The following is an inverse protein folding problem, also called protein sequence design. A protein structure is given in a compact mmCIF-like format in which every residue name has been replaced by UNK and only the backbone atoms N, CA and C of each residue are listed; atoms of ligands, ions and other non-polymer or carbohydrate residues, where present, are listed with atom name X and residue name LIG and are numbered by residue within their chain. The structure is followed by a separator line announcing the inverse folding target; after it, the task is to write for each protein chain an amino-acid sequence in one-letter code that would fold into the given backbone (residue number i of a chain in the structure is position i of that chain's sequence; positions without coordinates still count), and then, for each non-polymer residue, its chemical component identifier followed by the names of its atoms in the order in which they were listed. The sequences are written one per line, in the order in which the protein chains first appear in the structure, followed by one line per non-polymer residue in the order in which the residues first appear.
data_IF_945998254612
#
_entry.id   IF_945998254612
#
_cell.length_a   1.000
_cell.length_b   1.000
_cell.length_c   1.000
_cell.angle_alpha   90.00
_cell.angle_beta   90.00
_cell.angle_gamma   90.00
#
_symmetry.space_group_name_H-M   'P 1'
#
loop_
_entity.id
_entity.type
_entity.pdbx_description
1 polymer ?
#
# COMPACT_ATOMS: atom_id res chain seq x y z
N UNK A 1 33.09 4.40 1.57
CA UNK A 1 34.08 5.15 2.24
C UNK A 1 33.05 6.23 2.47
N UNK A 2 33.23 6.60 3.97
CA UNK A 2 32.67 7.71 4.80
C UNK A 2 33.01 8.97 4.91
N UNK A 3 32.61 9.98 4.59
CA UNK A 3 33.64 11.21 5.28
C UNK A 3 32.90 10.87 6.24
N UNK A 4 33.40 11.57 7.75
CA UNK A 4 32.72 12.11 9.35
C UNK A 4 33.19 13.68 8.69
N UNK A 5 31.72 14.53 9.05
CA UNK A 5 31.87 15.50 9.05
C UNK A 5 31.35 16.15 11.01
N UNK A 6 31.78 16.86 11.73
CA UNK A 6 31.04 17.36 12.70
C UNK A 6 30.06 18.42 12.36
N UNK A 7 29.20 18.13 13.26
CA UNK A 7 27.78 19.75 13.44
C UNK A 7 29.05 21.00 12.78
N UNK A 8 29.94 21.23 13.31
CA UNK A 8 30.59 22.28 12.70
C UNK A 8 31.51 22.35 11.72
N UNK A 9 31.28 21.36 11.03
CA UNK A 9 31.77 21.54 9.76
C UNK A 9 33.35 20.85 9.45
N UNK A 10 34.03 20.74 10.52
CA UNK A 10 35.14 20.08 10.49
C UNK A 10 34.59 18.46 9.93
N UNK A 11 36.45 18.25 9.27
CA UNK A 11 36.14 17.26 8.68
C UNK A 11 37.30 16.19 9.85
N UNK A 12 36.40 14.93 10.00
CA UNK A 12 37.07 13.79 11.30
C UNK A 12 37.53 12.96 10.12
N UNK A 13 38.38 11.58 10.11
CA UNK A 13 38.90 10.70 9.87
C UNK A 13 37.92 9.74 9.08
N UNK A 14 38.11 9.74 7.86
CA UNK A 14 37.54 9.07 7.01
C UNK A 14 37.08 7.17 7.69
N UNK A 15 36.19 7.18 7.58
CA UNK A 15 35.87 5.49 8.20
C UNK A 15 35.04 4.63 6.55
N UNK A 16 35.85 3.39 6.56
CA UNK A 16 35.87 2.37 5.64
C UNK A 16 34.72 1.02 6.07
N UNK A 17 33.98 1.00 5.07
CA UNK A 17 33.00 -0.11 5.51
C UNK A 17 33.87 -1.57 5.31
N UNK A 18 33.88 -2.63 5.92
CA UNK A 18 34.35 -3.90 5.13
C UNK A 18 33.26 -4.80 5.26
N UNK A 19 33.66 -6.27 4.93
CA UNK A 19 32.72 -7.57 4.96
C UNK A 19 32.19 -7.46 6.20
N UNK A 20 32.69 -7.32 7.43
CA UNK A 20 31.96 -7.06 8.82
C UNK A 20 31.41 -6.34 9.40
N UNK A 21 30.93 -5.26 8.21
CA UNK A 21 29.91 -3.91 8.02
C UNK A 21 30.79 -2.33 8.46
N UNK A 22 30.16 -1.50 8.91
CA UNK A 22 30.76 -0.48 9.06
C UNK A 22 30.81 -0.34 10.85
N UNK A 23 31.88 -0.03 11.44
CA UNK A 23 32.30 0.40 12.81
C UNK A 23 32.96 1.43 12.84
N UNK A 24 31.79 2.34 13.32
CA UNK A 24 31.80 3.85 13.97
C UNK A 24 32.38 4.27 15.50
N UNK A 25 32.97 4.46 16.46
CA UNK A 25 32.56 5.06 17.71
C UNK A 25 31.75 6.10 17.76
N UNK A 26 30.60 6.26 18.27
CA UNK A 26 29.79 7.41 18.51
C UNK A 26 30.40 8.35 19.20
N UNK A 27 30.44 9.79 18.85
CA UNK A 27 30.92 10.88 20.00
C UNK A 27 29.20 11.28 20.75
N UNK A 28 30.03 12.14 21.92
CA UNK A 28 28.67 12.96 22.59
C UNK A 28 27.94 14.22 21.93
N UNK A 29 28.88 14.57 20.92
CA UNK A 29 28.76 15.43 19.56
C UNK A 29 27.80 15.30 18.26
N UNK A 30 27.07 15.77 17.51
CA UNK A 30 26.85 14.74 16.67
C UNK A 30 27.56 15.22 15.85
N UNK A 31 27.75 14.24 14.60
CA UNK A 31 28.84 13.84 13.69
C UNK A 31 27.47 13.23 12.40
N UNK A 32 27.70 13.52 10.97
CA UNK A 32 27.58 13.29 10.07
C UNK A 32 28.38 12.48 9.19
N UNK A 33 27.53 10.98 8.49
CA UNK A 33 28.24 10.24 7.70
C UNK A 33 28.12 10.42 6.54
N UNK A 34 28.85 11.94 5.67
CA UNK A 34 28.53 11.44 4.40
C UNK A 34 29.32 10.52 3.18
N UNK A 35 28.68 9.66 2.64
CA UNK A 35 28.61 9.05 1.21
C UNK A 35 29.10 9.95 0.65
N UNK A 36 30.60 9.46 -0.20
CA UNK A 36 31.38 10.52 -0.98
C UNK A 36 31.06 9.83 -2.63
N UNK A 37 31.15 7.95 -2.27
CA UNK A 37 31.18 6.91 -3.62
C UNK A 37 30.31 6.08 -3.05
N UNK A 38 29.52 5.25 -4.04
CA UNK A 38 28.38 4.51 -3.57
C UNK A 38 29.56 3.37 -3.07
N UNK A 39 29.24 2.39 -2.03
CA UNK A 39 29.84 1.59 -1.73
C UNK A 39 29.43 0.39 -2.07
N UNK A 40 31.26 -0.63 -2.43
CA UNK A 40 30.18 -1.81 -3.16
C UNK A 40 29.17 -2.80 -2.59
N UNK A 41 30.26 -2.84 -1.88
CA UNK A 41 29.53 -3.82 -0.23
C UNK A 41 28.96 -3.66 0.37
N UNK A 42 28.32 -2.52 0.93
CA UNK A 42 27.03 -1.84 1.50
C UNK A 42 26.18 -2.01 0.28
N UNK A 43 25.95 -1.62 -1.19
CA UNK A 43 25.13 -2.17 -2.15
C UNK A 43 24.72 -3.05 -2.40
N UNK A 44 25.29 -3.89 -1.55
CA UNK A 44 25.15 -5.57 -1.66
C UNK A 44 24.91 -6.03 -0.80
N UNK A 45 24.22 -5.45 0.19
CA UNK A 45 23.86 -5.65 1.91
C UNK A 45 22.52 -5.73 1.71
N UNK A 46 21.68 -7.02 1.92
CA UNK A 46 20.38 -6.51 2.66
C UNK A 46 19.84 -5.49 3.36
N UNK A 47 20.43 -4.91 4.18
CA UNK A 47 20.15 -3.93 4.70
C UNK A 47 20.00 -2.73 3.55
N UNK A 48 20.42 -2.40 2.70
CA UNK A 48 20.49 -1.36 1.76
C UNK A 48 19.86 -1.14 0.86
N UNK A 49 18.80 -2.24 0.89
CA UNK A 49 17.63 -2.15 -0.04
C UNK A 49 16.79 -3.55 0.68
N UNK A 50 16.29 -3.12 1.66
CA UNK A 50 15.36 -4.26 2.15
C UNK A 50 14.25 -4.40 1.65
N UNK A 51 13.62 -5.71 1.77
CA UNK A 51 12.23 -6.32 1.65
C UNK A 51 11.13 -5.11 2.12
N UNK A 52 10.47 -5.36 1.17
CA UNK A 52 9.24 -4.81 1.85
C UNK A 52 8.22 -5.44 0.96
N UNK A 53 7.11 -5.77 2.36
CA UNK A 53 6.11 -6.38 1.78
C UNK A 53 5.02 -5.92 2.58
N UNK A 54 3.64 -6.24 2.38
CA UNK A 54 2.07 -6.42 2.55
C UNK A 54 1.35 -7.96 2.25
N UNK A 55 0.66 -7.53 3.39
CA UNK A 55 -0.68 -8.45 3.62
C UNK A 55 -1.70 -7.86 3.21
N UNK A 56 -2.42 -8.39 2.35
CA UNK A 56 -4.26 -7.68 2.28
C UNK A 56 -5.24 -9.32 1.46
N UNK A 57 -5.90 -9.19 1.39
CA UNK A 57 -7.33 -9.87 1.60
C UNK A 57 -7.11 -10.05 -0.57
N UNK A 58 -6.98 -11.25 -0.87
CA UNK A 58 -8.06 -11.63 -2.03
C UNK A 58 -9.28 -12.08 -1.68
N UNK A 59 -10.43 -11.89 -2.61
CA UNK A 59 -11.55 -12.01 -2.28
C UNK A 59 -11.62 -11.99 -0.85
N UNK A 60 -12.89 -12.38 -0.06
CA UNK A 60 -13.75 -12.33 1.20
C UNK A 60 -12.39 -13.33 2.48
N UNK A 61 -11.45 -14.44 1.36
CA UNK A 61 -10.83 -15.32 2.25
C UNK A 61 -9.69 -15.50 2.53
N UNK A 62 -8.85 -15.35 1.29
CA UNK A 62 -7.42 -15.57 1.27
C UNK A 62 -6.11 -14.11 1.50
N UNK A 63 -5.78 -14.41 2.82
CA UNK A 63 -4.85 -13.86 2.83
C UNK A 63 -3.41 -13.98 1.81
N UNK A 64 -3.29 -12.89 1.35
CA UNK A 64 -2.20 -13.02 0.26
C UNK A 64 -1.15 -12.02 0.68
N UNK A 65 0.58 -12.31 0.67
CA UNK A 65 1.54 -11.43 0.61
C UNK A 65 2.18 -11.27 -0.79
N UNK A 66 2.17 -9.79 -0.55
CA UNK A 66 3.21 -9.16 -1.62
C UNK A 66 4.35 -8.86 -1.17
N UNK A 67 5.05 -9.08 -1.75
CA UNK A 67 6.75 -8.68 -1.55
C UNK A 67 7.50 -8.25 -2.44
N UNK A 68 8.14 -7.17 -2.31
CA UNK A 68 8.63 -6.13 -2.98
C UNK A 68 10.67 -6.46 -2.92
N UNK A 69 11.12 -6.98 -3.89
CA UNK A 69 12.23 -6.60 -3.48
C UNK A 69 13.36 -5.53 -4.15
N UNK A 70 13.18 -4.21 -3.84
CA UNK A 70 13.95 -2.83 -4.74
C UNK A 70 16.00 -3.66 -4.96
N UNK A 71 16.30 -4.43 -4.75
CA UNK A 71 17.42 -4.99 -4.65
C UNK A 71 17.85 -5.46 -5.97
N UNK A 72 17.07 -6.20 -6.40
CA UNK A 72 17.08 -7.08 -7.76
C UNK A 72 18.17 -8.51 -7.57
N UNK A 73 18.39 -8.41 -6.41
CA UNK A 73 19.13 -9.61 -6.16
C UNK A 73 18.32 -11.13 -5.94
N UNK A 74 18.58 -11.96 -6.02
CA UNK A 74 18.51 -13.45 -5.65
C UNK A 74 17.59 -13.18 -4.10
N UNK A 75 16.49 -13.69 -3.69
CA UNK A 75 16.39 -14.09 -2.19
C UNK A 75 16.05 -15.10 -2.40
N UNK A 76 16.49 -15.85 -0.85
CA UNK A 76 15.71 -17.48 -0.40
C UNK A 76 15.17 -17.38 0.94
N UNK A 77 14.13 -17.18 1.42
CA UNK A 77 13.32 -16.75 2.96
C UNK A 77 12.39 -18.27 3.25
N UNK A 78 11.84 -17.94 4.44
CA UNK A 78 10.65 -18.37 4.37
C UNK A 78 9.66 -17.65 5.52
N UNK A 79 8.69 -17.44 5.08
CA UNK A 79 7.32 -16.42 5.06
C UNK A 79 6.69 -17.27 6.39
N UNK A 80 6.48 -16.59 7.58
CA UNK A 80 5.72 -16.94 8.55
C UNK A 80 4.83 -16.18 9.30
N UNK A 81 3.00 -16.42 9.36
CA UNK A 81 2.27 -15.94 10.15
C UNK A 81 2.93 -15.39 11.57
N UNK A 82 2.41 -14.47 12.02
CA UNK A 82 2.55 -14.23 13.21
C UNK A 82 1.61 -13.96 13.93
N UNK A 83 0.89 -14.27 15.05
CA UNK A 83 -0.27 -14.20 15.78
C UNK A 83 -1.94 -14.27 15.13
N UNK A 84 -1.48 -15.27 14.01
CA UNK A 84 -2.46 -15.15 13.05
C UNK A 84 -3.75 -15.82 13.75
N UNK A 85 -5.36 -15.12 13.23
CA UNK A 85 -6.81 -15.89 14.08
C UNK A 85 -7.67 -15.77 12.73
N UNK A 86 -8.36 -16.66 12.35
CA UNK A 86 -9.03 -16.68 11.58
C UNK A 86 -8.66 -17.77 10.10
N UNK A 87 -7.72 -18.04 10.24
CA UNK A 87 -7.07 -18.65 9.08
C UNK A 87 -6.43 -19.79 8.94
N UNK A 88 -7.08 -20.82 8.29
CA UNK A 88 -7.06 -22.68 8.09
C UNK A 88 -5.33 -22.73 7.36
N UNK A 89 -4.53 -23.39 7.69
CA UNK A 89 -2.89 -23.84 7.56
C UNK A 89 -2.01 -22.64 7.77
N UNK A 90 -1.76 -21.86 8.74
CA UNK A 90 -1.30 -20.78 9.12
C UNK A 90 0.49 -21.22 9.21
N UNK A 91 0.65 -22.42 8.38
CA UNK A 91 1.99 -22.98 8.48
C UNK A 91 3.24 -21.83 7.72
N UNK A 92 4.43 -22.48 7.53
CA UNK A 92 5.82 -21.53 7.22
C UNK A 92 5.20 -21.78 5.68
N UNK A 93 6.19 -20.94 4.79
CA UNK A 93 6.05 -20.93 3.24
C UNK A 93 7.76 -20.30 2.60
N UNK A 94 8.21 -21.16 2.10
CA UNK A 94 9.42 -20.59 1.69
C UNK A 94 9.15 -19.89 0.03
N UNK A 95 9.84 -18.67 0.06
CA UNK A 95 9.92 -18.24 -1.05
C UNK A 95 11.29 -18.07 -1.72
N UNK A 96 11.11 -18.09 -2.49
CA UNK A 96 12.59 -17.88 -4.07
C UNK A 96 12.20 -16.62 -4.94
N UNK A 97 13.02 -15.72 -5.03
CA UNK A 97 13.32 -14.36 -5.99
C UNK A 97 13.89 -15.07 -6.59
N UNK A 98 14.39 -14.65 -7.93
CA UNK A 98 15.22 -15.14 -9.05
C UNK A 98 15.85 -13.50 -9.40
N UNK A 99 17.26 -13.20 -9.39
CA UNK A 99 17.93 -12.54 -9.96
C UNK A 99 16.89 -11.48 -10.80
N UNK A 100 16.66 -9.98 -10.66
CA UNK A 100 15.61 -9.41 -11.36
C UNK A 100 14.68 -9.24 -11.25
N UNK A 101 14.01 -10.20 -10.08
CA UNK A 101 12.44 -11.11 -9.74
C UNK A 101 12.10 -9.62 -8.98
N UNK A 102 11.71 -8.43 -9.08
CA UNK A 102 11.33 -7.05 -8.10
C UNK A 102 10.12 -7.66 -7.32
N UNK A 103 9.50 -7.96 -7.82
CA UNK A 103 8.16 -8.31 -6.66
C UNK A 103 7.93 -9.96 -6.88
N UNK A 104 7.36 -10.50 -5.98
CA UNK A 104 6.17 -11.44 -5.79
C UNK A 104 4.76 -11.51 -5.28
N UNK A 105 4.04 -11.94 -5.80
CA UNK A 105 2.27 -12.27 -5.40
C UNK A 105 2.78 -13.28 -5.02
N UNK A 106 1.84 -14.02 -3.42
CA UNK A 106 1.75 -15.35 -3.40
C UNK A 106 0.63 -15.17 -2.53
N UNK A 107 -0.35 -16.52 -2.59
CA UNK A 107 -1.84 -16.47 -1.64
C UNK A 107 -0.70 -17.73 -0.46
N UNK A 108 -0.91 -16.71 1.22
CA UNK A 108 -0.16 -17.72 1.99
C UNK A 108 -1.24 -18.58 2.69
N UNK A 109 -2.46 -18.51 3.07
CA UNK A 109 -3.23 -18.98 3.86
C UNK A 109 -5.03 -18.21 3.24
N UNK A 110 -5.72 -19.47 3.57
CA UNK A 110 -7.10 -19.09 3.63
C UNK A 110 -8.11 -19.31 4.87
N UNK A 111 -8.76 -18.27 4.67
CA UNK A 111 -10.13 -18.65 6.06
C UNK A 111 -11.07 -19.43 5.69
N UNK A 112 -11.59 -20.17 6.51
CA UNK A 112 -12.47 -20.97 6.30
C UNK A 112 -14.07 -20.18 5.94
N UNK A 113 -15.48 -20.82 5.29
CA UNK A 113 -15.79 -20.56 4.72
C UNK A 113 -16.85 -19.26 5.75
N UNK A 114 -16.72 -19.83 6.67
CA UNK A 114 -17.72 -19.15 7.87
C UNK A 114 -16.95 -18.19 8.14
N UNK A 115 -15.87 -17.37 8.21
CA UNK A 115 -15.36 -16.61 8.82
C UNK A 115 -15.04 -15.38 7.94
N UNK A 116 -15.67 -14.01 9.07
CA UNK A 116 -15.88 -12.68 8.06
C UNK A 116 -14.08 -12.05 8.68
N UNK A 117 -13.80 -12.52 9.25
CA UNK A 117 -12.07 -11.78 9.40
C UNK A 117 -10.96 -12.95 9.86
N UNK A 118 -9.84 -11.83 9.40
CA UNK A 118 -8.35 -12.39 9.27
C UNK A 118 -7.34 -11.41 10.22
N UNK A 119 -6.86 -12.12 11.11
CA UNK A 119 -5.94 -11.20 11.81
C UNK A 119 -4.33 -12.06 11.97
N UNK A 120 -3.77 -11.14 11.15
CA UNK A 120 -2.47 -11.96 10.68
C UNK A 120 -0.89 -10.87 11.00
N UNK A 121 -0.26 -10.73 11.52
CA UNK A 121 1.05 -10.72 11.17
C UNK A 121 1.88 -11.03 10.31
N UNK A 122 3.53 -11.12 9.86
CA UNK A 122 3.91 -11.43 8.76
C UNK A 122 5.43 -11.05 10.11
N UNK A 123 6.23 -12.11 9.25
CA UNK A 123 8.01 -12.09 9.34
C UNK A 123 8.73 -12.97 8.21
N UNK A 124 9.27 -12.65 8.19
CA UNK A 124 10.37 -13.09 6.76
C UNK A 124 11.88 -13.15 7.32
N UNK A 125 12.06 -14.60 6.90
CA UNK A 125 13.50 -14.85 7.54
C UNK A 125 14.25 -15.83 6.70
N UNK A 126 16.04 -15.37 6.88
CA UNK A 126 16.23 -16.10 5.63
C UNK A 126 17.65 -16.92 6.50
N UNK A 127 18.12 -17.80 6.20
CA UNK A 127 19.40 -18.10 6.80
C UNK A 127 19.62 -18.30 8.59
N UNK A 128 17.99 -18.06 9.25
CA UNK A 128 17.90 -17.49 10.83
C UNK A 128 18.00 -16.14 10.87
N UNK A 129 18.04 -15.48 10.23
CA UNK A 129 17.94 -14.12 10.78
C UNK A 129 16.84 -13.16 9.70
N UNK A 130 16.19 -12.69 10.90
CA UNK A 130 14.65 -12.05 10.66
C UNK A 130 15.31 -10.79 9.50
N UNK A 131 14.53 -10.71 8.37
CA UNK A 131 14.70 -10.01 7.68
C UNK A 131 13.30 -8.44 7.27
N UNK A 132 11.87 -9.17 7.71
CA UNK A 132 11.47 -7.97 7.77
C UNK A 132 10.27 -8.43 8.77
N UNK A 133 10.05 -7.92 9.77
CA UNK A 133 8.13 -8.33 10.22
C UNK A 133 7.25 -7.55 10.39
N UNK A 134 6.21 -7.63 10.25
CA UNK A 134 4.98 -6.63 10.01
C UNK A 134 4.22 -7.12 11.26
N UNK A 135 3.88 -6.33 11.90
CA UNK A 135 2.72 -5.90 12.85
C UNK A 135 1.42 -7.14 12.55
N UNK A 136 1.44 -7.66 13.43
CA UNK A 136 -0.20 -8.43 13.35
C UNK A 136 -1.58 -7.40 12.84
N UNK A 137 -2.13 -7.27 12.01
CA UNK A 137 -3.40 -6.27 11.82
C UNK A 137 -4.87 -7.43 11.16
N UNK A 138 -5.79 -6.97 11.81
CA UNK A 138 -6.94 -7.52 10.99
C UNK A 138 -8.06 -7.09 9.85
N UNK A 139 -8.20 -7.75 9.01
CA UNK A 139 -8.40 -7.64 8.00
C UNK A 139 -9.94 -7.82 7.63
N UNK A 140 -11.16 -7.54 7.66
CA UNK A 140 -12.52 -7.39 7.64
C UNK A 140 -12.50 -6.86 5.91
N UNK A 141 -13.10 -8.38 5.11
CA UNK A 141 -13.54 -7.76 3.60
C UNK A 141 -14.67 -7.46 3.79
N UNK A 142 -15.12 -6.42 3.07
CA UNK A 142 -16.17 -5.45 1.70
C UNK A 142 -16.48 -6.47 1.11
N UNK A 143 -18.16 -5.98 1.05
CA UNK A 143 -18.67 -6.92 0.06
C UNK A 143 -18.34 -6.45 -1.72
N UNK A 144 -18.57 -7.38 -2.26
CA UNK A 144 -17.91 -7.13 -3.72
C UNK A 144 -18.27 -6.06 -4.58
N UNK A 145 -19.98 -5.50 -4.01
CA UNK A 145 -21.33 -4.37 -4.66
C UNK A 145 -20.23 -3.33 -3.93
N UNK A 146 -19.46 -3.24 -3.23
CA UNK A 146 -19.04 -1.74 -2.62
C UNK A 146 -18.27 -1.35 -3.77
N UNK A 147 -17.66 -2.22 -4.92
CA UNK A 147 -17.08 -1.90 -5.77
C UNK A 147 -18.15 -2.20 -6.93
N UNK A 148 -18.52 -3.02 -7.14
CA UNK A 148 -19.38 -3.61 -8.77
C UNK A 148 -20.69 -2.66 -8.71
N UNK A 149 -21.07 -2.16 -7.43
CA UNK A 149 -22.27 -1.19 -7.68
C UNK A 149 -22.09 0.26 -7.62
N UNK A 150 -20.79 0.51 -7.37
CA UNK A 150 -20.14 1.81 -7.39
C UNK A 150 -20.42 2.55 -8.79
N UNK A 151 -20.17 3.87 -8.42
CA UNK A 151 -20.12 4.88 -9.57
C UNK A 151 -18.92 5.74 -9.82
N UNK A 152 -18.86 6.11 -10.95
CA UNK A 152 -17.62 6.83 -11.51
C UNK A 152 -18.00 8.40 -11.41
N UNK A 153 -17.65 8.71 -10.97
CA UNK A 153 -17.92 10.45 -10.87
C UNK A 153 -16.80 11.26 -10.97
N UNK A 154 -16.98 12.59 -12.20
CA UNK A 154 -15.63 13.41 -12.05
C UNK A 154 -16.22 14.55 -11.13
N UNK A 155 -14.25 15.37 -10.82
CA UNK A 155 -14.60 16.22 -9.29
C UNK A 155 -13.34 17.08 -9.99
N UNK A 156 -13.26 18.11 -9.17
CA UNK A 156 -12.43 18.97 -9.79
C UNK A 156 -12.68 20.59 -10.97
N UNK A 157 -11.91 20.87 -11.28
CA UNK A 157 -12.09 21.51 -12.41
C UNK A 157 -13.18 22.20 -13.43
N UNK A 158 -14.69 22.24 -13.15
CA UNK A 158 -15.59 21.96 -13.94
C UNK A 158 -15.48 22.10 -15.58
N UNK A 159 -14.32 22.99 -16.05
CA UNK A 159 -14.19 23.88 -17.59
C UNK A 159 -13.20 22.70 -17.95
N UNK A 160 -12.76 21.40 -17.11
CA UNK A 160 -11.86 20.70 -17.86
C UNK A 160 -13.06 19.48 -18.59
N UNK A 161 -12.60 19.02 -19.86
CA UNK A 161 -12.72 18.32 -20.23
C UNK A 161 -12.52 16.86 -19.87
N UNK A 162 -13.52 16.03 -19.40
CA UNK A 162 -13.27 14.73 -19.21
C UNK A 162 -14.05 13.69 -19.08
N UNK A 163 -13.59 12.15 -19.71
CA UNK A 163 -14.59 11.19 -19.79
C UNK A 163 -14.43 10.20 -18.39
N UNK A 164 -15.06 9.23 -18.28
CA UNK A 164 -14.51 8.28 -17.48
C UNK A 164 -15.86 6.98 -17.27
N UNK A 165 -15.44 6.22 -17.11
CA UNK A 165 -16.43 4.75 -16.84
C UNK A 165 -15.96 3.93 -15.99
N UNK A 166 -16.65 2.72 -15.30
CA UNK A 166 -16.96 2.28 -14.34
C UNK A 166 -17.84 0.89 -14.69
N UNK A 167 -16.91 -0.38 -14.66
CA UNK A 167 -17.61 -2.37 -15.20
C UNK A 167 -16.69 -2.88 -14.66
N UNK A 168 -17.81 -3.67 -14.34
CA UNK A 168 -17.26 -4.82 -13.79
C UNK A 168 -16.35 -5.77 -15.44
N UNK A 169 -15.52 -6.32 -15.07
CA UNK A 169 -14.58 -6.91 -16.18
C UNK A 169 -13.52 -7.82 -15.86
N UNK A 170 -12.72 -8.03 -16.73
CA UNK A 170 -11.37 -8.81 -16.45
C UNK A 170 -10.27 -8.35 -16.38
N UNK A 171 -9.42 -8.16 -15.56
CA UNK A 171 -8.06 -7.33 -15.85
C UNK A 171 -7.08 -8.05 -16.87
N UNK A 172 -6.02 -7.77 -17.00
CA UNK A 172 -5.28 -8.25 -18.10
C UNK A 172 -4.62 -9.40 -17.65
N UNK A 173 -4.35 -9.44 -16.20
CA UNK A 173 -3.05 -10.39 -15.45
C UNK A 173 -4.65 -11.00 -14.40
N UNK A 174 -4.88 -11.81 -14.50
CA UNK A 174 -5.61 -12.38 -12.76
C UNK A 174 -5.34 -11.76 -11.83
N UNK A 175 -6.15 -11.57 -10.73
CA UNK A 175 -5.00 -12.08 -9.54
C UNK A 175 -5.39 -13.06 -9.25
N UNK A 176 -4.20 -13.58 -8.44
CA UNK A 176 -4.41 -15.11 -8.15
C UNK A 176 -5.34 -15.81 -6.96
N UNK A 177 -6.27 -16.46 -7.44
CA UNK A 177 -6.76 -17.02 -6.42
C UNK A 177 -8.58 -15.99 -6.10
N UNK A 178 -8.32 -14.77 -7.15
CA UNK A 178 -9.61 -14.18 -7.03
C UNK A 178 -10.76 -14.93 -7.93
N UNK A 179 -11.88 -15.35 -6.87
CA UNK A 179 -12.88 -15.32 -7.72
C UNK A 179 -14.30 -14.95 -7.64
N UNK A 180 -13.63 -13.26 -6.91
CA UNK A 180 -14.80 -12.61 -6.99
C UNK A 180 -14.50 -11.58 -8.29
N UNK A 181 -15.76 -10.48 -8.26
CA UNK A 181 -15.91 -9.88 -9.87
C UNK A 181 -14.89 -8.48 -9.58
N UNK A 182 -13.82 -8.58 -10.65
CA UNK A 182 -13.46 -6.83 -10.75
C UNK A 182 -13.76 -6.01 -11.24
N UNK A 183 -13.59 -4.81 -10.91
CA UNK A 183 -14.41 -3.84 -11.44
C UNK A 183 -13.44 -2.60 -12.32
N UNK A 184 -13.43 -2.84 -13.56
CA UNK A 184 -12.35 -1.45 -14.49
C UNK A 184 -12.69 -0.48 -14.16
N UNK A 185 -11.80 0.73 -14.65
CA UNK A 185 -12.17 2.32 -14.42
C UNK A 185 -11.38 2.58 -15.80
N UNK A 186 -12.05 3.48 -16.41
CA UNK A 186 -11.52 3.83 -17.36
C UNK A 186 -11.46 5.50 -17.02
N UNK A 187 -10.49 6.54 -17.38
CA UNK A 187 -10.47 7.62 -17.00
C UNK A 187 -9.57 8.28 -18.26
N UNK A 188 -10.21 9.53 -19.03
CA UNK A 188 -9.20 10.76 -19.59
C UNK A 188 -9.97 12.03 -19.43
N UNK A 189 -8.53 12.99 -19.05
CA UNK A 189 -9.40 14.43 -18.98
C UNK A 189 -8.22 15.48 -20.13
N UNK A 190 -8.50 16.33 -20.39
CA UNK A 190 -7.62 17.28 -20.85
C UNK A 190 -6.88 17.84 -20.33
N UNK A 191 -5.94 18.77 -20.31
CA UNK A 191 -4.87 19.84 -19.20
C UNK A 191 -5.69 20.34 -18.32
N UNK A 192 -5.55 20.16 -17.28
CA UNK A 192 -6.04 21.02 -15.72
C UNK A 192 -6.29 19.88 -15.09
N UNK A 193 -6.74 20.72 -13.51
CA UNK A 193 -7.01 20.16 -12.38
C UNK A 193 -8.29 19.10 -12.65
N UNK A 194 -8.08 17.93 -12.71
CA UNK A 194 -9.59 16.60 -12.76
C UNK A 194 -9.21 15.83 -11.38
N UNK A 195 -10.12 14.94 -10.80
CA UNK A 195 -10.52 14.20 -9.99
C UNK A 195 -11.47 13.02 -10.47
N UNK A 196 -11.46 11.44 -10.37
CA UNK A 196 -11.86 10.74 -10.83
C UNK A 196 -12.23 9.97 -9.62
N UNK A 197 -13.86 10.14 -9.27
CA UNK A 197 -13.91 9.48 -7.59
C UNK A 197 -15.10 8.29 -7.99
N UNK A 198 -14.51 7.08 -7.48
CA UNK A 198 -15.27 5.67 -7.41
C UNK A 198 -15.66 5.78 -5.70
N UNK A 199 -17.31 6.18 -6.14
CA UNK A 199 -18.00 6.71 -4.95
C UNK A 199 -19.37 5.30 -4.71
N UNK A 200 -19.48 4.89 -3.58
CA UNK A 200 -20.54 3.83 -3.34
C UNK A 200 -22.02 3.91 -3.76
N UNK A 201 -22.19 3.22 -4.15
CA UNK A 201 -23.73 3.21 -3.79
C UNK A 201 -24.51 3.42 -2.48
N UNK A 202 -25.73 4.44 -2.72
CA UNK A 202 -26.63 4.61 -1.75
C UNK A 202 -26.48 4.29 -0.29
N UNK A 203 -26.72 2.83 -1.24
CA UNK A 203 -27.40 1.45 0.48
C UNK A 203 -26.03 1.23 1.18
N UNK A 204 -24.86 1.78 0.73
CA UNK A 204 -23.39 1.79 1.25
C UNK A 204 -23.28 3.18 2.20
N UNK A 205 -24.11 4.47 2.35
CA UNK A 205 -23.63 5.28 2.87
C UNK A 205 -23.61 5.12 4.09
N UNK A 206 -23.74 3.98 4.81
CA UNK A 206 -23.98 4.08 6.19
C UNK A 206 -22.78 3.76 7.04
N UNK A 207 -23.02 3.96 8.75
CA UNK A 207 -21.67 4.47 9.73
C UNK A 207 -20.88 2.84 9.36
N UNK A 208 -19.73 3.23 9.50
CA UNK A 208 -18.74 1.34 9.50
C UNK A 208 -18.70 1.15 10.69
N UNK A 209 -18.84 -0.05 11.35
CA UNK A 209 -18.89 -0.08 12.91
C UNK A 209 -17.63 -0.34 13.01
N UNK A 210 -16.81 -0.06 14.31
CA UNK A 210 -15.98 0.21 15.28
C UNK A 210 -14.95 1.36 14.26
N UNK A 211 -13.37 1.45 15.35
CA UNK A 211 -12.57 2.32 14.49
C UNK A 211 -11.21 1.67 13.98
N UNK A 212 -11.67 1.41 12.57
CA UNK A 212 -10.82 1.00 11.75
C UNK A 212 -9.46 1.94 11.71
N UNK A 213 -8.24 1.25 11.24
CA UNK A 213 -7.04 2.35 10.99
C UNK A 213 -6.33 2.43 9.72
N UNK A 214 -7.34 1.55 8.55
CA UNK A 214 -7.12 2.00 7.34
C UNK A 214 -8.12 0.73 6.52
N UNK A 215 -7.77 1.40 5.39
CA UNK A 215 -8.84 0.88 4.13
C UNK A 215 -7.90 0.27 2.99
N UNK A 216 -7.44 -1.25 2.35
CA UNK A 216 -6.77 -1.57 1.58
C UNK A 216 -7.86 -2.18 0.30
N UNK A 217 -7.03 -2.23 -0.57
CA UNK A 217 -7.61 -2.79 -1.98
C UNK A 217 -6.30 -3.20 -2.96
N UNK A 218 -7.05 -4.58 -4.23
CA UNK A 218 -6.12 -4.49 -4.79
C UNK A 218 -6.17 -3.01 -6.27
N UNK A 219 -5.19 -3.62 -6.61
CA UNK A 219 -4.95 -2.43 -8.05
C UNK A 219 -3.89 -2.56 -8.74
N UNK A 220 -4.86 -3.01 -10.32
CA UNK A 220 -3.93 -3.07 -11.30
C UNK A 220 -3.55 -2.09 -11.97
N UNK A 221 -2.22 -1.65 -11.96
CA UNK A 221 -1.71 0.14 -12.19
C UNK A 221 -1.50 -0.13 -13.66
N UNK A 222 -1.26 0.96 -14.31
CA UNK A 222 -1.41 1.35 -15.78
C UNK A 222 0.11 1.65 -15.86
N UNK A 223 0.96 2.11 -14.75
CA UNK A 223 2.02 3.03 -14.73
C UNK A 223 2.20 3.96 -14.95
N UNK A 224 0.98 5.03 -14.73
CA UNK A 224 0.71 6.44 -15.61
C UNK A 224 0.80 7.18 -13.96
N UNK A 225 1.77 7.13 -12.95
CA UNK A 225 2.06 7.57 -11.66
C UNK A 225 0.83 8.22 -11.54
N UNK A 226 0.00 7.81 -11.15
CA UNK A 226 -1.51 8.53 -10.93
C UNK A 226 -1.54 8.61 -8.96
N UNK A 227 -2.00 9.34 -8.44
CA UNK A 227 -1.99 9.88 -7.13
C UNK A 227 -3.68 9.34 -6.61
N UNK A 228 -3.51 8.12 -5.86
CA UNK A 228 -4.56 7.62 -5.14
C UNK A 228 -4.93 8.03 -3.84
N UNK A 229 -6.39 8.30 -3.66
CA UNK A 229 -6.99 8.86 -2.52
C UNK A 229 -7.98 8.26 -2.23
N UNK A 230 -8.63 8.63 -1.17
CA UNK A 230 -9.78 8.10 -0.63
C UNK A 230 -10.86 9.36 0.11
N UNK A 231 -11.94 9.02 0.25
CA UNK A 231 -12.80 10.33 0.97
C UNK A 231 -14.00 9.37 1.85
N UNK A 232 -13.60 9.69 3.27
CA UNK A 232 -14.45 9.69 4.48
C UNK A 232 -14.89 10.32 5.04
N UNK A 233 -16.26 10.35 5.94
CA UNK A 233 -16.84 11.65 6.82
C UNK A 233 -16.93 10.76 7.84
N UNK A 234 -16.54 11.84 9.40
CA UNK A 234 -16.76 11.58 10.05
C UNK A 234 -17.80 12.29 11.04
N UNK A 235 -18.19 11.36 12.55
CA UNK A 235 -19.55 11.27 13.11
C UNK A 235 -19.81 13.12 12.93
N UNK A 236 -18.41 14.08 13.06
CA UNK A 236 -18.69 15.21 13.26
C UNK A 236 -19.40 16.00 11.60
N UNK A 237 -18.99 15.46 11.00
CA UNK A 237 -19.35 15.53 9.16
C UNK A 237 -17.83 16.22 8.72
N UNK A 238 -16.74 15.83 9.27
CA UNK A 238 -15.53 16.29 9.31
C UNK A 238 -14.94 14.83 8.01
N UNK A 239 -14.63 15.41 6.64
CA UNK A 239 -14.13 14.96 5.87
C UNK A 239 -12.53 14.64 5.55
N UNK A 240 -12.31 13.55 5.96
CA UNK A 240 -11.11 13.39 5.46
C UNK A 240 -10.18 12.89 4.11
N UNK A 241 -9.19 12.83 3.71
CA UNK A 241 -8.32 12.59 2.47
C UNK A 241 -7.16 11.90 2.43
N UNK A 242 -7.33 10.53 3.31
CA UNK A 242 -6.04 9.67 2.78
C UNK A 242 -5.73 9.63 1.84
N UNK A 243 -4.17 9.44 1.36
CA UNK A 243 -3.61 9.38 -0.04
C UNK A 243 -2.66 7.76 0.50
N UNK A 244 -2.63 7.21 -0.63
CA UNK A 244 -1.72 6.09 -0.74
C UNK A 244 -0.48 6.06 -2.07
N UNK A 245 -0.01 5.58 -1.67
CA UNK A 245 1.03 5.32 -2.63
C UNK A 245 0.97 5.58 -4.08
N UNK A 246 1.91 6.16 -4.83
CA UNK A 246 1.45 6.61 -6.57
C UNK A 246 1.47 5.48 -6.97
N UNK A 247 0.62 5.11 -8.04
CA UNK A 247 0.72 4.16 -9.35
C UNK A 247 1.29 4.34 -10.11
N UNK A 248 3.00 3.87 -9.53
CA UNK A 248 3.88 4.01 -10.66
C UNK A 248 4.01 2.59 -11.26
N UNK A 249 3.63 1.78 -11.02
CA UNK A 249 3.61 0.03 -11.58
C UNK A 249 2.68 -0.27 -13.16
N UNK A 250 3.07 -1.08 -13.25
CA UNK A 250 1.99 -1.77 -14.04
C UNK A 250 1.76 -3.74 -13.71
N UNK A 251 0.75 -3.67 -13.71
CA UNK A 251 0.18 -5.30 -12.63
C UNK A 251 -0.38 -4.76 -11.44
N UNK A 252 -0.45 -5.88 -10.45
CA UNK A 252 -1.78 -6.13 -9.42
C UNK A 252 -0.09 -5.37 -8.10
N UNK A 253 -0.96 -5.12 -7.52
CA UNK A 253 -0.43 -4.42 -6.23
C UNK A 253 -1.50 -3.82 -4.94
N UNK A 254 -1.10 -4.09 -3.61
CA UNK A 254 -2.20 -4.07 -2.81
C UNK A 254 -1.77 -2.82 -2.50
N UNK A 255 -2.64 -1.86 -2.30
CA UNK A 255 -2.70 -0.32 -2.05
C UNK A 255 -3.85 -0.84 -0.69
N UNK A 256 -3.22 0.21 0.21
CA UNK A 256 -3.60 1.05 1.81
C UNK A 256 -3.13 2.38 1.51
N UNK A 257 -4.29 2.53 2.28
CA UNK A 257 -4.74 4.16 2.87
C UNK A 257 -5.04 4.01 4.65
N UNK A 258 -3.55 4.48 4.92
CA UNK A 258 -3.41 4.51 6.37
C UNK A 258 -4.70 5.28 7.06
N UNK A 259 -5.34 5.90 7.88
CA UNK A 259 -6.55 6.69 8.87
C UNK A 259 -5.47 7.39 9.85
N UNK A 260 -4.50 7.12 9.94
CA UNK A 260 -3.71 7.56 11.25
C UNK A 260 -2.67 8.32 11.10
N UNK A 261 -2.47 8.18 9.16
CA UNK A 261 -1.22 8.90 8.26
C UNK A 261 -1.75 10.75 8.43
N UNK A 262 -1.08 11.55 8.43
CA UNK A 262 -1.74 12.77 8.18
C UNK A 262 -2.14 13.10 6.70
N UNK A 263 -3.49 13.20 6.87
CA UNK A 263 -4.46 13.63 5.31
C UNK A 263 -5.03 15.35 5.41
N UNK A 264 -5.61 15.46 3.94
CA UNK A 264 -6.11 16.65 4.30
C UNK A 264 -7.46 16.42 4.46
N UNK A 265 -7.86 17.59 5.53
CA UNK A 265 -9.38 17.55 6.29
C UNK A 265 -10.30 18.75 6.15
N UNK A 266 -11.48 18.77 5.78
CA UNK A 266 -12.14 20.04 5.91
C UNK A 266 -13.51 19.46 6.69
N UNK A 267 -14.14 20.30 7.00
CA UNK A 267 -15.59 20.51 7.44
C UNK A 267 -16.28 19.65 8.63
N UNK A 268 -17.18 20.09 9.47
CA UNK A 268 -17.30 18.72 10.82
C UNK A 268 -16.99 20.06 11.94
N UNK A 269 -16.33 19.14 12.59
CA UNK A 269 -15.29 19.45 14.27
C UNK A 269 -13.84 20.09 13.24
N UNK A 270 -13.04 19.76 12.13
CA UNK A 270 -12.28 20.59 11.47
C UNK A 270 -10.89 20.30 12.37
N UNK A 271 -10.89 19.56 13.35
CA UNK A 271 -9.48 19.41 14.15
C UNK A 271 -8.63 18.71 13.64
N UNK A 272 -8.70 17.91 12.42
CA UNK A 272 -7.53 17.17 12.18
C UNK A 272 -7.85 15.70 12.39
N UNK A 273 -8.79 15.22 13.77
CA UNK A 273 -9.19 13.88 14.51
C UNK A 273 -10.30 13.22 14.17
N UNK A 274 -9.81 12.27 13.43
CA UNK A 274 -10.90 11.10 13.12
C UNK A 274 -11.97 10.68 14.20
N UNK A 275 -13.26 10.92 14.42
CA UNK A 275 -14.37 11.14 15.16
C UNK A 275 -15.42 9.93 14.33
N UNK A 276 -15.45 8.55 15.33
CA UNK A 276 -16.22 7.20 14.64
C UNK A 276 -17.94 7.80 15.49
N UNK A 277 -18.29 6.89 14.65
CA UNK A 277 -18.17 6.38 13.52
C UNK A 277 -17.91 6.87 11.73
N UNK A 278 -17.54 6.06 11.04
CA UNK A 278 -16.74 6.80 10.02
C UNK A 278 -18.05 6.64 9.38
N UNK A 279 -18.30 7.03 7.75
CA UNK A 279 -18.67 6.76 6.47
C UNK A 279 -18.02 6.63 5.29
N UNK A 280 -18.59 6.37 4.32
CA UNK A 280 -17.71 6.67 2.85
C UNK A 280 -18.42 7.56 1.97
N UNK A 281 -17.29 8.63 1.71
CA UNK A 281 -17.66 9.63 0.48
C UNK A 281 -17.16 8.84 -0.50
N UNK A 282 -15.88 8.54 -0.46
CA UNK A 282 -15.29 7.89 -1.57
C UNK A 282 -14.61 6.58 -1.31
N UNK A 283 -14.36 5.61 -2.39
CA UNK A 283 -14.20 4.35 -2.08
C UNK A 283 -12.61 4.38 -2.83
N UNK A 284 -12.41 4.81 -3.76
CA UNK A 284 -11.08 5.21 -4.39
C UNK A 284 -11.27 6.73 -5.63
N UNK A 285 -10.23 7.40 -5.59
CA UNK A 285 -9.87 8.43 -5.95
C UNK A 285 -8.83 8.59 -7.01
N UNK A 286 -8.79 9.13 -8.47
CA UNK A 286 -7.50 9.33 -9.32
C UNK A 286 -7.71 10.94 -8.64
N UNK A 287 -6.32 10.97 -8.34
CA UNK A 287 -5.81 12.54 -8.56
C UNK A 287 -5.09 12.55 -9.85
N UNK A 288 -5.35 13.68 -10.67
CA UNK A 288 -4.24 14.51 -11.58
C UNK A 288 -3.30 14.91 -11.38
N UNK A 289 -2.52 15.02 -10.57
CA UNK A 289 -1.29 16.02 -9.87
C UNK A 289 -0.76 16.47 -11.15
N UNK A 290 -0.22 15.85 -11.61
CA UNK A 290 0.61 16.33 -12.79
C UNK A 290 0.06 17.78 -13.27
N UNK A 291 -1.46 17.73 -13.63
CA UNK A 291 -2.39 18.64 -14.22
C UNK A 291 -2.06 18.30 -15.65
N UNK A 292 -1.37 17.68 -16.17
CA UNK A 292 -1.35 17.16 -17.83
C UNK A 292 -2.50 16.35 -18.16
N UNK A 293 -2.69 16.59 -19.71
CA UNK A 293 -3.26 15.61 -20.12
C UNK A 293 -3.19 14.21 -19.93
N UNK A 294 -4.27 13.40 -19.46
CA UNK A 294 -4.11 12.14 -19.00
C UNK A 294 -5.32 11.13 -19.30
N UNK A 295 -4.87 10.01 -19.83
CA UNK A 295 -5.51 8.98 -19.52
C UNK A 295 -5.08 7.63 -19.25
N UNK A 296 -5.72 6.68 -18.95
CA UNK A 296 -5.67 5.38 -18.60
C UNK A 296 -6.47 4.52 -18.28
N UNK A 297 -6.30 2.90 -17.28
CA UNK A 297 -7.17 1.94 -17.12
C UNK A 297 -6.53 1.55 -15.90
N UNK A 298 -7.61 1.30 -15.02
CA UNK A 298 -7.44 0.34 -13.44
C UNK A 298 -8.11 -0.47 -13.38
N UNK A 299 -8.00 -1.00 -12.66
CA UNK A 299 -9.09 -2.30 -12.02
C UNK A 299 -8.44 -2.96 -10.48
N UNK A 300 -9.89 -2.56 -10.08
CA UNK A 300 -10.27 -2.62 -8.52
C UNK A 300 -10.79 -4.33 -7.77
N UNK A 301 -10.19 -4.80 -7.09
CA UNK A 301 -10.20 -5.82 -6.48
C UNK A 301 -10.68 -5.71 -4.81
N UNK A 302 -11.10 -6.53 -4.29
CA UNK A 302 -11.21 -7.04 -2.87
C UNK A 302 -10.52 -5.96 -2.20
N UNK A 303 -12.03 -5.21 -1.56
CA UNK A 303 -11.62 -3.82 -0.70
C UNK A 303 -11.59 -4.65 0.77
N UNK A 304 -11.26 -4.15 1.74
CA UNK A 304 -10.94 -4.67 2.75
C UNK A 304 -10.91 -3.50 3.98
N UNK A 305 -11.63 -3.41 5.09
CA UNK A 305 -11.31 -2.53 6.06
C UNK A 305 -10.02 -2.92 7.08
N UNK A 306 -8.82 -2.43 7.44
CA UNK A 306 -7.97 -2.54 8.16
C UNK A 306 -7.82 -1.91 9.65
N UNK A 307 -7.84 -2.60 10.84
CA UNK A 307 -8.20 -2.84 12.17
C UNK A 307 -6.80 -3.21 12.82
N UNK A 308 -6.14 -2.55 13.30
CA UNK A 308 -4.86 -2.82 14.63
C UNK A 308 -5.39 -4.25 14.89
#
# INVERSE_FOLDING_TARGET
EFEVITHTGERGETIFANESGLVFTPKRAPQYLIVRKSNPLLSSVPAACPLQARLGLVGAKTLAVQIDNPSDASFNGTLHLTQSAGVGNSGQRGIKLKPGETSKLLNFASAPSTNSEIMAGLRIESEGTVMLELAPRRFRPLADAMLSEGRIVSDGDAKIASQQSIAVSIAPEPLPGLNSPVVKINYQCAEGWKFFRVVPADSHSHGIVGAPAGFGLWVYGDGRNASPRLRIVDATGQTFQPTAAAIDWTGWRYLEFDFNAPAGHWGGANDGVIHFPIRWDTLFLLDNVSRQKSEGTLYLASPALIYP
#
